data_IF_548689734933
#
_entry.id   IF_548689734933
#
_cell.length_a   1.000
_cell.length_b   1.000
_cell.length_c   1.000
_cell.angle_alpha   90.00
_cell.angle_beta   90.00
_cell.angle_gamma   90.00
#
_symmetry.space_group_name_H-M   'P 1'
#
loop_
_entity.id
_entity.type
_entity.pdbx_description
1 polymer ?
#
# COMPACT_ATOMS: atom_id res chain seq x y z
N UNK A 1 -24.67 -23.95 36.25
CA UNK A 1 -23.39 -23.49 35.08
C UNK A 1 -22.72 -22.51 35.72
N UNK A 2 -21.34 -23.07 35.45
CA UNK A 2 -20.43 -22.35 36.03
C UNK A 2 -19.81 -20.67 35.89
N UNK A 3 -20.09 -20.27 36.80
CA UNK A 3 -19.59 -18.61 36.95
C UNK A 3 -18.00 -18.10 36.41
N UNK A 4 -17.46 -19.30 35.97
CA UNK A 4 -16.43 -18.82 34.62
C UNK A 4 -16.70 -18.60 33.54
N UNK A 5 -17.71 -19.58 33.42
CA UNK A 5 -18.07 -19.55 31.73
C UNK A 5 -18.33 -18.47 31.78
N UNK A 6 -18.94 -17.70 32.27
CA UNK A 6 -20.14 -15.99 32.27
C UNK A 6 -19.02 -15.02 32.12
N UNK A 7 -18.17 -15.06 32.76
CA UNK A 7 -16.90 -14.33 33.41
C UNK A 7 -16.13 -14.24 32.09
N UNK A 8 -15.74 -15.50 31.44
CA UNK A 8 -14.37 -15.71 30.07
C UNK A 8 -15.60 -15.04 28.80
N UNK A 9 -16.76 -15.77 28.56
CA UNK A 9 -17.74 -14.71 28.08
C UNK A 9 -17.58 -13.14 27.86
N UNK A 10 -17.91 -12.56 28.87
CA UNK A 10 -18.04 -11.12 29.46
C UNK A 10 -16.41 -10.57 28.76
N UNK A 11 -15.72 -11.28 29.30
CA UNK A 11 -14.10 -10.28 29.14
C UNK A 11 -13.98 -10.40 27.48
N UNK A 12 -14.95 -11.63 27.08
CA UNK A 12 -14.18 -11.74 25.24
C UNK A 12 -14.78 -11.05 24.66
N UNK A 13 -16.48 -10.49 25.05
CA UNK A 13 -16.84 -10.28 24.59
C UNK A 13 -16.79 -8.63 24.41
N UNK A 14 -16.56 -7.50 25.74
CA UNK A 14 -15.59 -6.84 26.16
C UNK A 14 -14.39 -6.09 25.49
N UNK A 15 -13.36 -7.07 25.05
CA UNK A 15 -12.20 -7.22 24.23
C UNK A 15 -12.58 -6.48 23.01
N UNK A 16 -13.50 -7.92 22.58
CA UNK A 16 -13.94 -7.52 21.29
C UNK A 16 -14.85 -6.41 20.55
N UNK A 17 -15.72 -5.85 21.33
CA UNK A 17 -16.55 -4.52 21.39
C UNK A 17 -15.73 -3.80 21.31
N UNK A 18 -14.34 -3.29 22.31
CA UNK A 18 -13.55 -2.54 22.72
C UNK A 18 -12.50 -2.36 21.08
N UNK A 19 -12.20 -3.39 20.74
CA UNK A 19 -11.15 -3.69 19.88
C UNK A 19 -12.13 -2.94 18.13
N UNK A 20 -13.44 -3.51 18.19
CA UNK A 20 -14.10 -3.17 16.83
C UNK A 20 -14.33 -2.06 16.77
N UNK A 21 -14.82 -1.45 17.92
CA UNK A 21 -15.23 -0.03 18.22
C UNK A 21 -14.17 0.90 17.78
N UNK A 22 -12.99 0.45 18.35
CA UNK A 22 -11.33 1.44 18.46
C UNK A 22 -11.19 1.56 16.79
N UNK A 23 -11.64 0.46 16.04
CA UNK A 23 -11.07 -0.08 14.59
C UNK A 23 -12.03 0.98 13.96
N UNK A 24 -13.48 0.66 14.13
CA UNK A 24 -13.98 1.85 13.10
C UNK A 24 -14.25 3.01 13.17
N UNK A 25 -13.24 3.61 14.97
CA UNK A 25 -13.48 5.27 14.67
C UNK A 25 -11.82 5.43 14.23
N UNK A 26 -11.33 4.30 14.34
CA UNK A 26 -9.83 4.68 13.73
C UNK A 26 -10.13 5.05 12.54
N UNK A 27 -10.69 3.62 11.43
CA UNK A 27 -11.29 4.02 9.91
C UNK A 27 -12.08 5.08 9.64
N UNK A 28 -12.47 5.79 10.56
CA UNK A 28 -13.39 6.71 10.37
C UNK A 28 -12.80 7.90 10.40
N UNK A 29 -11.88 8.09 11.07
CA UNK A 29 -11.31 9.39 11.38
C UNK A 29 -9.67 9.15 9.85
N UNK A 30 -8.99 8.26 9.40
CA UNK A 30 -8.18 8.07 8.44
C UNK A 30 -9.62 8.50 6.97
N UNK A 31 -10.64 7.94 6.66
CA UNK A 31 -11.35 8.35 6.03
C UNK A 31 -11.40 9.69 5.80
N UNK A 32 -11.99 10.37 7.24
CA UNK A 32 -12.42 12.26 6.90
C UNK A 32 -11.13 12.53 6.25
N UNK A 33 -9.82 12.23 6.82
CA UNK A 33 -8.38 12.55 7.10
C UNK A 33 -8.03 12.98 5.67
N UNK A 34 -7.78 11.38 5.05
CA UNK A 34 -7.46 11.50 3.53
C UNK A 34 -8.55 10.58 2.85
N UNK A 35 -9.35 11.10 2.16
CA UNK A 35 -11.11 11.15 1.39
C UNK A 35 -9.91 10.63 0.54
N UNK A 36 -10.68 9.40 -0.62
CA UNK A 36 -10.44 9.17 -1.40
C UNK A 36 -10.42 9.66 -2.89
N UNK A 37 -9.44 10.03 -3.63
CA UNK A 37 -9.12 10.46 -4.96
C UNK A 37 -9.80 9.84 -6.21
N UNK A 38 -10.13 10.86 -7.55
CA UNK A 38 -10.36 10.42 -8.92
C UNK A 38 -9.30 8.87 -9.20
N UNK A 39 -9.86 8.35 -10.07
CA UNK A 39 -8.65 7.40 -10.86
C UNK A 39 -8.14 8.35 -11.57
N UNK A 40 -8.17 9.46 -11.99
CA UNK A 40 -7.58 9.99 -12.47
C UNK A 40 -6.08 10.70 -11.92
N UNK A 41 -6.46 10.08 -11.16
CA UNK A 41 -4.81 11.35 -10.14
C UNK A 41 -3.61 9.98 -10.31
N UNK A 42 -3.62 9.01 -10.39
CA UNK A 42 -3.27 8.06 -10.60
C UNK A 42 -2.55 7.64 -11.97
N UNK A 43 -1.30 6.74 -11.97
CA UNK A 43 -0.68 6.72 -13.19
C UNK A 43 -1.62 5.27 -14.41
N UNK A 44 -1.90 5.45 -15.49
CA UNK A 44 -2.42 4.12 -15.96
C UNK A 44 -2.16 3.19 -15.85
N UNK A 45 -0.43 2.84 -15.21
CA UNK A 45 -0.23 1.78 -15.01
C UNK A 45 -1.18 1.32 -13.44
N UNK A 46 -1.65 1.45 -13.60
CA UNK A 46 -2.70 1.32 -12.07
C UNK A 46 -4.07 0.39 -12.69
N UNK A 47 -4.49 0.76 -13.65
CA UNK A 47 -5.61 0.42 -14.12
C UNK A 47 -5.14 -0.79 -15.43
N UNK A 48 -3.48 -1.03 -15.39
CA UNK A 48 -3.49 -2.86 -16.13
C UNK A 48 -3.08 -2.96 -15.27
N UNK A 49 -3.43 -4.67 -15.10
CA UNK A 49 -3.29 -6.19 -13.96
C UNK A 49 -1.60 -6.21 -14.23
N UNK A 50 -1.39 -7.04 -13.13
CA UNK A 50 0.35 -7.49 -13.28
C UNK A 50 -0.04 -9.06 -14.71
N UNK A 51 -0.81 -9.62 -14.75
CA UNK A 51 -1.31 -10.32 -15.97
C UNK A 51 -2.41 -9.89 -16.76
N UNK A 52 -2.06 -9.23 -17.39
CA UNK A 52 -4.00 -8.92 -18.34
C UNK A 52 -4.37 -9.86 -19.05
N UNK A 53 -4.04 -11.07 -19.76
CA UNK A 53 -4.45 -12.12 -20.09
C UNK A 53 -5.24 -12.83 -19.16
N UNK A 54 -5.46 -13.24 -17.87
CA UNK A 54 -5.58 -13.90 -16.79
C UNK A 54 -6.72 -13.13 -15.93
N UNK A 55 -5.97 -11.58 -15.93
CA UNK A 55 -6.56 -10.76 -14.38
C UNK A 55 -7.01 -9.86 -15.12
N UNK A 56 -8.28 -9.08 -14.17
CA UNK A 56 -8.47 -7.68 -14.45
C UNK A 56 -8.32 -7.07 -12.84
N UNK A 57 -7.69 -5.65 -12.99
CA UNK A 57 -7.98 -4.56 -11.90
C UNK A 57 -9.31 -4.76 -11.26
N UNK A 58 -9.94 -4.44 -10.58
CA UNK A 58 -11.32 -4.56 -9.94
C UNK A 58 -11.63 -3.54 -9.77
N UNK A 59 -10.41 -2.38 -9.14
CA UNK A 59 -11.02 -1.35 -8.03
C UNK A 59 -9.27 -0.62 -7.87
N UNK A 60 -9.32 0.50 -7.90
CA UNK A 60 -7.91 1.29 -7.66
C UNK A 60 -8.75 2.81 -6.60
N UNK A 61 -7.74 2.64 -5.77
CA UNK A 61 -7.95 3.51 -4.24
C UNK A 61 -6.75 4.46 -4.67
N UNK A 62 -6.81 6.00 -4.60
CA UNK A 62 -6.00 6.39 -4.01
C UNK A 62 -5.97 7.86 -3.36
N UNK A 63 -5.20 7.73 -2.13
CA UNK A 63 -4.67 8.86 -1.21
C UNK A 63 -4.23 9.88 -1.46
N UNK A 64 -4.35 10.72 -0.86
CA UNK A 64 -3.24 11.93 -1.05
C UNK A 64 -3.40 12.67 0.40
N UNK A 65 -1.87 14.00 0.04
CA UNK A 65 -1.81 14.10 1.55
C UNK A 65 -0.95 15.68 1.09
N UNK A 66 -0.90 16.92 1.60
CA UNK A 66 -0.29 17.75 1.75
C UNK A 66 0.96 17.93 2.59
N UNK A 67 2.11 18.26 1.97
CA UNK A 67 3.32 18.24 2.71
C UNK A 67 4.13 19.77 2.53
N UNK A 68 4.82 20.01 3.45
CA UNK A 68 5.82 21.32 2.68
C UNK A 68 6.63 20.51 2.42
N UNK A 69 6.79 21.23 1.53
CA UNK A 69 8.15 20.37 0.10
C UNK A 69 9.51 20.62 1.12
N UNK A 70 10.28 21.26 1.68
CA UNK A 70 11.12 21.24 2.90
C UNK A 70 11.69 19.30 3.71
N UNK A 71 10.04 18.92 3.77
CA UNK A 71 10.40 17.68 4.60
C UNK A 71 10.21 16.65 4.05
N UNK A 72 10.28 16.87 2.72
CA UNK A 72 10.98 15.74 1.47
C UNK A 72 11.72 16.05 1.08
N UNK A 73 12.23 17.16 0.80
CA UNK A 73 14.30 17.84 0.49
C UNK A 73 14.80 17.27 1.59
N UNK A 74 14.74 17.51 3.01
CA UNK A 74 15.04 17.06 4.21
C UNK A 74 15.48 15.39 3.92
N UNK A 75 15.07 14.57 2.78
CA UNK A 75 15.42 13.36 2.58
C UNK A 75 16.13 12.95 1.17
N UNK A 76 16.54 14.06 0.79
CA UNK A 76 17.32 14.10 -0.40
C UNK A 76 19.14 14.32 -0.16
N UNK A 77 19.87 13.57 -0.60
CA UNK A 77 20.82 13.45 -0.23
C UNK A 77 21.77 14.43 -0.35
N UNK A 78 21.38 15.08 -1.66
CA UNK A 78 22.60 16.03 -2.13
C UNK A 78 22.59 16.62 -3.62
N UNK A 79 20.69 17.79 -2.87
CA UNK A 79 20.84 18.40 -4.19
C UNK A 79 20.11 19.99 -3.36
N UNK A 80 20.72 21.27 -3.84
CA UNK A 80 19.59 22.72 -3.12
C UNK A 80 18.46 23.03 -4.01
N UNK A 81 18.10 22.03 -5.19
CA UNK A 81 17.23 21.86 -5.78
C UNK A 81 16.82 20.77 -6.19
N UNK A 82 16.02 19.30 -5.58
CA UNK A 82 15.84 18.70 -6.17
C UNK A 82 15.21 18.07 -7.45
N UNK A 83 15.56 16.94 -8.23
CA UNK A 83 14.66 16.84 -9.13
C UNK A 83 13.37 16.10 -8.74
N UNK A 84 12.17 16.21 -9.97
CA UNK A 84 11.09 15.58 -9.59
C UNK A 84 11.45 13.95 -8.82
N UNK A 85 12.24 13.15 -9.81
CA UNK A 85 12.08 11.92 -9.64
C UNK A 85 13.36 11.59 -8.45
N UNK A 86 13.80 12.27 -8.06
CA UNK A 86 14.63 12.74 -6.98
C UNK A 86 13.64 12.23 -5.25
N UNK A 87 13.05 13.62 -5.66
CA UNK A 87 11.69 13.53 -4.66
C UNK A 87 10.51 12.09 -4.79
N UNK A 88 10.28 11.82 -6.18
CA UNK A 88 9.68 10.38 -6.29
C UNK A 88 10.58 9.39 -5.35
N UNK A 89 12.07 9.46 -5.46
CA UNK A 89 12.99 8.61 -5.05
C UNK A 89 12.67 8.60 -3.11
N UNK A 90 12.71 10.21 -2.82
CA UNK A 90 12.50 10.48 -1.24
C UNK A 90 11.26 9.96 -0.73
N UNK A 91 9.85 10.01 -1.54
CA UNK A 91 8.58 9.66 -0.89
C UNK A 91 8.34 8.26 -1.09
N UNK A 92 9.00 6.92 -1.64
CA UNK A 92 9.04 6.14 -2.43
C UNK A 92 9.60 5.28 -1.04
N UNK A 93 10.87 5.98 -0.43
CA UNK A 93 11.64 5.82 0.78
C UNK A 93 11.11 5.61 1.70
N UNK A 94 10.46 6.96 1.94
CA UNK A 94 9.41 7.60 3.19
C UNK A 94 8.39 5.88 3.76
N UNK A 95 7.53 5.82 2.36
CA UNK A 95 6.66 5.41 2.83
C UNK A 95 7.41 3.95 3.01
N UNK A 96 8.02 3.17 2.16
CA UNK A 96 8.58 1.94 2.32
C UNK A 96 9.16 1.95 4.15
N UNK A 97 10.20 2.66 4.46
CA UNK A 97 10.71 2.92 5.50
C UNK A 97 9.54 3.54 7.14
N UNK A 98 8.61 3.90 6.33
CA UNK A 98 7.91 3.78 7.39
C UNK A 98 6.99 2.73 8.78
N UNK A 99 7.13 3.09 9.76
CA UNK A 99 7.59 2.55 10.99
C UNK A 99 6.51 1.13 10.65
N UNK A 100 5.63 1.47 10.17
CA UNK A 100 4.13 0.14 9.81
C UNK A 100 4.83 -0.92 8.38
N UNK A 101 5.37 -0.26 7.33
CA UNK A 101 5.87 -0.99 6.48
C UNK A 101 7.28 -1.83 6.89
N UNK A 102 8.21 -1.40 7.98
CA UNK A 102 9.47 -2.17 8.26
C UNK A 102 8.79 -3.06 9.61
N UNK A 103 7.66 -2.45 10.24
CA UNK A 103 7.30 -3.65 11.37
C UNK A 103 6.61 -5.10 10.63
N UNK A 104 5.91 -4.95 9.07
CA UNK A 104 5.37 -5.98 8.42
C UNK A 104 6.73 -6.61 8.00
N UNK A 105 7.88 -6.10 7.10
CA UNK A 105 9.01 -6.40 6.63
C UNK A 105 9.61 -7.12 7.66
N UNK A 106 10.01 -7.02 8.86
CA UNK A 106 10.35 -7.60 9.90
C UNK A 106 9.87 -8.98 10.17
N UNK A 107 8.69 -8.82 10.53
CA UNK A 107 7.68 -10.26 10.80
C UNK A 107 7.84 -10.99 10.07
N UNK A 108 8.09 -10.26 8.43
CA UNK A 108 8.19 -11.49 7.24
C UNK A 108 9.59 -12.07 7.39
N UNK A 109 10.49 -11.16 7.44
CA UNK A 109 11.86 -12.01 7.81
C UNK A 109 11.78 -12.86 8.84
N UNK A 110 11.52 -12.33 9.69
CA UNK A 110 10.89 -13.07 11.12
C UNK A 110 10.73 -14.85 10.89
N UNK A 111 9.28 -14.54 9.93
CA UNK A 111 9.14 -16.09 9.64
C UNK A 111 9.76 -16.66 8.10
N UNK A 112 10.14 -16.04 7.56
CA UNK A 112 11.04 -16.40 6.48
C UNK A 112 12.42 -16.91 6.60
N UNK A 113 13.39 -16.11 6.82
CA UNK A 113 14.40 -15.99 7.37
C UNK A 113 14.84 -16.09 8.94
N UNK A 114 14.37 -16.56 9.87
CA UNK A 114 14.88 -15.81 10.94
C UNK A 114 15.22 -14.96 11.60
N UNK A 115 14.91 -14.05 10.85
CA UNK A 115 15.91 -12.51 11.12
C UNK A 115 14.69 -11.14 11.34
N UNK A 116 14.65 -10.51 12.40
CA UNK A 116 13.94 -9.58 12.53
C UNK A 116 14.06 -8.13 12.14
N UNK A 117 14.01 -8.09 10.52
CA UNK A 117 14.69 -7.01 10.02
C UNK A 117 14.11 -6.58 9.17
N UNK A 118 13.97 -5.46 8.65
CA UNK A 118 13.20 -4.92 7.36
C UNK A 118 13.74 -5.18 5.92
N UNK A 119 15.02 -5.66 6.02
CA UNK A 119 15.58 -6.08 4.55
C UNK A 119 15.89 -4.42 4.25
N UNK A 120 15.47 -4.56 3.11
CA UNK A 120 16.11 -3.88 1.79
C UNK A 120 14.30 -2.62 1.80
N UNK A 121 14.79 -1.15 2.23
CA UNK A 121 13.57 -0.43 1.83
C UNK A 121 13.95 0.38 0.38
N UNK A 122 15.09 0.40 -0.06
CA UNK A 122 15.46 1.14 -1.49
C UNK A 122 16.17 2.22 -0.80
N UNK A 123 16.97 1.78 0.10
CA UNK A 123 18.03 2.81 1.01
C UNK A 123 19.43 2.32 -0.06
N UNK A 124 19.39 0.92 -0.69
CA UNK A 124 20.39 0.58 -1.34
C UNK A 124 21.40 1.88 -2.42
N UNK A 125 22.40 1.87 -2.90
CA UNK A 125 22.88 2.68 -3.91
C UNK A 125 22.47 2.26 -5.06
N UNK A 126 21.97 0.88 -5.73
CA UNK A 126 20.64 0.57 -6.73
C UNK A 126 19.81 1.39 -6.43
N UNK A 127 19.21 1.39 -5.24
CA UNK A 127 18.07 2.02 -5.13
C UNK A 127 16.82 1.20 -4.99
N UNK A 128 15.85 1.49 -6.32
CA UNK A 128 14.86 0.54 -6.77
C UNK A 128 15.61 -0.48 -8.08
N UNK A 129 16.50 -0.18 -8.70
CA UNK A 129 17.01 -0.96 -10.00
C UNK A 129 16.69 -2.10 -9.96
N UNK A 130 16.50 -2.91 -10.56
CA UNK A 130 16.68 -4.24 -10.92
C UNK A 130 18.04 -4.69 -10.69
N UNK A 131 17.89 -6.11 -10.29
CA UNK A 131 19.16 -6.29 -10.13
C UNK A 131 19.94 -6.47 -11.59
N UNK A 132 21.50 -5.70 -11.65
CA UNK A 132 22.58 -5.51 -12.38
C UNK A 132 22.72 -7.09 -13.27
N UNK A 133 22.90 -8.05 -12.31
CA UNK A 133 23.76 -9.42 -12.95
C UNK A 133 22.67 -10.69 -13.48
N UNK A 134 21.62 -10.29 -13.22
CA UNK A 134 20.29 -11.09 -13.54
C UNK A 134 18.73 -10.12 -14.34
N UNK A 135 19.05 -9.25 -13.84
CA UNK A 135 17.99 -8.58 -14.33
C UNK A 135 16.62 -8.24 -13.88
N UNK A 136 16.28 -9.43 -13.05
CA UNK A 136 15.67 -9.75 -12.39
C UNK A 136 14.91 -8.53 -11.26
N UNK A 137 13.61 -8.10 -10.76
CA UNK A 137 13.23 -6.89 -10.66
C UNK A 137 13.39 -6.74 -8.94
N UNK A 138 13.61 -5.64 -8.17
CA UNK A 138 13.83 -5.66 -7.47
C UNK A 138 12.70 -6.49 -6.08
N UNK A 139 13.58 -6.91 -5.06
CA UNK A 139 12.63 -7.25 -3.99
C UNK A 139 13.21 -6.32 -2.64
N UNK A 140 11.53 -6.29 -2.28
CA UNK A 140 11.87 -5.27 -0.47
C UNK A 140 11.12 -5.75 -0.24
N UNK A 141 11.41 -5.29 1.58
CA UNK A 141 10.63 -5.46 2.39
C UNK A 141 10.46 -7.34 2.70
N UNK A 142 12.13 -7.90 2.48
CA UNK A 142 12.08 -9.54 2.80
C UNK A 142 11.35 -10.17 1.99
N UNK A 143 11.01 -9.86 0.77
CA UNK A 143 10.02 -10.34 -0.35
C UNK A 143 8.36 -9.98 -0.61
N UNK A 144 7.82 -9.24 0.28
CA UNK A 144 6.61 -8.56 0.17
C UNK A 144 6.33 -7.65 -0.87
N UNK A 145 7.31 -6.85 -1.53
CA UNK A 145 7.39 -6.06 -2.46
C UNK A 145 8.43 -6.66 -3.79
N UNK A 146 7.59 -6.46 -5.11
CA UNK A 146 8.22 -6.83 -6.04
C UNK A 146 8.47 -5.45 -6.94
N UNK A 147 9.26 -5.02 -7.48
CA UNK A 147 9.87 -3.55 -8.00
C UNK A 147 8.99 -3.62 -9.56
N UNK A 148 7.95 -3.20 -9.63
CA UNK A 148 7.32 -3.27 -11.01
C UNK A 148 7.43 -2.13 -12.34
N UNK A 149 7.74 -0.98 -11.64
CA UNK A 149 8.83 0.49 -12.55
C UNK A 149 9.14 1.20 -11.26
N UNK A 150 10.17 1.78 -12.23
CA UNK A 150 11.06 2.76 -10.97
C UNK A 150 10.70 4.28 -11.56
N UNK A 151 10.95 4.90 -10.32
CA UNK A 151 10.57 6.46 -10.55
C UNK A 151 11.41 6.91 -11.97
N UNK A 152 10.22 7.90 -12.49
CA UNK A 152 10.90 8.23 -13.87
C UNK A 152 11.18 7.07 -15.16
N UNK A 153 10.66 5.87 -14.84
CA UNK A 153 10.73 4.96 -16.17
C UNK A 153 10.34 5.36 -17.21
N UNK A 154 9.49 5.67 -17.40
CA UNK A 154 8.84 6.34 -18.57
C UNK A 154 7.69 8.11 -18.46
N UNK A 155 7.53 8.61 -19.73
CA UNK A 155 6.13 9.49 -19.26
C UNK A 155 5.76 9.58 -18.52
N UNK A 156 4.58 8.24 -18.61
CA UNK A 156 3.40 7.98 -17.56
C UNK A 156 4.12 7.35 -16.45
N UNK A 157 5.08 7.38 -15.84
CA UNK A 157 5.50 7.49 -14.03
C UNK A 157 5.39 8.51 -13.54
N UNK A 158 4.67 8.36 -12.59
CA UNK A 158 4.06 8.91 -11.32
C UNK A 158 4.52 8.93 -10.12
N UNK A 159 5.58 7.89 -10.16
CA UNK A 159 6.61 7.03 -9.03
C UNK A 159 6.75 6.09 -8.97
N UNK A 160 7.31 5.28 -7.62
CA UNK A 160 7.52 3.86 -7.74
C UNK A 160 6.15 3.19 -7.56
N UNK A 161 6.25 2.23 -8.58
CA UNK A 161 5.09 1.08 -8.62
C UNK A 161 5.82 -0.49 -8.64
N UNK A 162 5.25 -0.64 -7.22
CA UNK A 162 5.64 -2.27 -6.62
C UNK A 162 3.81 -2.99 -6.94
N UNK A 163 4.29 -4.49 -6.60
CA UNK A 163 3.20 -5.65 -6.70
C UNK A 163 3.69 -6.20 -5.59
N UNK A 164 2.49 -6.73 -4.66
CA UNK A 164 2.74 -8.08 -3.90
C UNK A 164 1.89 -9.08 -4.37
N UNK A 165 2.37 -10.10 -5.06
CA UNK A 165 1.68 -11.69 -5.88
C UNK A 165 1.10 -12.29 -4.33
N UNK A 166 -0.12 -12.52 -4.17
CA UNK A 166 -0.69 -13.31 -3.06
C UNK A 166 0.02 -14.59 -3.36
N UNK A 167 0.21 -16.12 -2.60
CA UNK A 167 0.29 -16.71 -2.80
C UNK A 167 -0.94 -17.80 -3.63
N UNK A 168 -0.18 -18.39 -4.08
CA UNK A 168 -1.64 -19.74 -4.77
C UNK A 168 -2.68 -20.14 -4.37
N UNK A 169 -1.53 -20.87 -3.08
CA UNK A 169 -2.43 -21.73 -1.80
C UNK A 169 -3.87 -21.09 -1.57
N UNK A 170 -4.01 -19.89 -1.32
CA UNK A 170 -5.27 -19.40 -0.19
C UNK A 170 -5.60 -18.85 -1.44
N UNK A 171 -5.78 -18.04 -2.70
CA UNK A 171 -6.03 -18.09 -3.58
C UNK A 171 -7.02 -19.04 -4.32
N UNK A 172 -5.95 -20.29 -4.91
CA UNK A 172 -7.12 -21.51 -5.34
C UNK A 172 -7.74 -22.22 -4.24
N UNK A 173 -7.68 -22.12 -2.58
CA UNK A 173 -8.80 -22.56 -1.97
C UNK A 173 -10.06 -21.76 -2.05
N UNK A 174 -10.01 -20.54 -2.06
CA UNK A 174 -11.17 -19.15 -2.09
C UNK A 174 -12.07 -19.78 -3.13
N UNK A 175 -11.03 -19.90 -4.69
CA UNK A 175 -11.61 -20.07 -5.71
C UNK A 175 -12.45 -21.26 -5.86
N UNK A 176 -11.58 -22.26 -5.34
CA UNK A 176 -12.28 -23.68 -5.06
C UNK A 176 -13.70 -23.23 -4.21
N UNK A 177 -13.95 -23.02 -3.38
CA UNK A 177 -14.93 -22.81 -2.45
C UNK A 177 -15.98 -21.57 -2.74
N UNK A 178 -15.62 -20.96 -3.68
CA UNK A 178 -16.90 -19.80 -4.35
C UNK A 178 -17.01 -20.79 -5.44
N UNK A 179 -16.72 -21.27 -6.29
CA UNK A 179 -17.55 -22.50 -7.14
C UNK A 179 -18.55 -23.21 -6.69
N UNK A 180 -18.32 -23.19 -5.30
CA UNK A 180 -19.56 -24.01 -4.27
C UNK A 180 -20.63 -23.11 -3.86
N UNK A 181 -20.57 -21.88 -4.15
CA UNK A 181 -21.56 -21.11 -3.67
C UNK A 181 -21.01 -20.01 -2.44
N UNK A 182 -19.59 -19.98 -2.46
CA UNK A 182 -19.05 -19.23 -1.79
C UNK A 182 -18.83 -17.42 -1.82
N UNK A 183 -19.54 -16.21 -1.41
CA UNK A 183 -19.77 -15.14 -1.66
C UNK A 183 -18.65 -14.51 -2.49
N UNK A 184 -17.69 -14.82 -2.28
CA UNK A 184 -16.23 -14.02 -2.51
C UNK A 184 -14.92 -14.52 -3.38
N UNK A 185 -13.92 -13.64 -3.25
CA UNK A 185 -12.60 -14.47 -3.76
C UNK A 185 -11.71 -13.46 -3.36
N UNK A 186 -10.31 -14.24 -3.26
CA UNK A 186 -9.22 -13.14 -2.89
C UNK A 186 -8.49 -13.03 -3.83
N UNK A 187 -7.76 -11.64 -3.53
CA UNK A 187 -6.75 -10.82 -4.84
C UNK A 187 -5.79 -11.85 -5.39
N UNK A 188 -5.54 -12.06 -6.44
CA UNK A 188 -3.98 -12.68 -7.09
C UNK A 188 -3.02 -11.51 -6.55
N UNK A 189 -3.15 -10.62 -6.56
CA UNK A 189 -2.34 -8.97 -6.64
C UNK A 189 -2.52 -7.67 -6.00
N UNK A 190 -1.56 -7.46 -5.13
CA UNK A 190 -2.39 -5.77 -4.82
C UNK A 190 -1.00 -5.09 -5.57
N UNK A 191 -1.17 -3.86 -6.13
CA UNK A 191 -0.04 -3.09 -6.24
C UNK A 191 -0.28 -1.64 -6.01
N UNK A 192 1.02 -1.47 -5.42
CA UNK A 192 1.00 -0.11 -4.75
C UNK A 192 2.32 1.08 -5.78
N UNK A 193 1.68 1.93 -5.91
CA UNK A 193 1.82 3.42 -6.75
C UNK A 193 2.21 4.61 -5.36
N UNK A 194 3.36 4.73 -5.32
CA UNK A 194 3.94 5.59 -4.08
C UNK A 194 4.56 7.08 -5.48
N UNK A 195 3.18 8.25 -5.60
CA UNK A 195 3.67 9.01 -6.40
C UNK A 195 3.78 10.45 -5.76
N UNK A 196 4.38 11.71 -6.50
CA UNK A 196 4.59 13.02 -6.05
C UNK A 196 4.37 14.15 -6.96
N UNK A 197 3.27 14.91 -6.24
CA UNK A 197 3.10 15.90 -7.45
C UNK A 197 4.12 17.00 -7.90
N UNK A 198 4.10 17.73 -8.62
CA UNK A 198 5.00 18.94 -8.57
C UNK A 198 4.86 19.75 -7.66
N UNK A 199 5.58 20.58 -6.99
CA UNK A 199 6.11 21.33 -6.06
C UNK A 199 4.90 22.38 -6.66
N UNK A 200 4.16 22.89 -5.62
CA UNK A 200 3.17 24.42 -5.49
C UNK A 200 3.28 25.20 -4.67
N UNK A 201 3.18 26.24 -4.98
CA UNK A 201 2.88 27.32 -3.86
C UNK A 201 1.38 27.42 -2.95
N UNK A 202 1.13 27.73 -1.60
CA UNK A 202 0.41 28.04 -0.63
C UNK A 202 0.70 28.86 -0.09
N UNK A 203 -0.85 29.83 -0.27
CA UNK A 203 -0.89 31.08 -0.02
C UNK A 203 -0.40 31.39 1.83
N UNK A 204 0.35 32.09 2.16
CA UNK A 204 1.24 32.32 3.44
C UNK A 204 1.98 31.19 4.25
N UNK A 205 1.90 29.90 2.95
CA UNK A 205 2.52 28.98 4.29
C UNK A 205 3.79 28.30 3.25
N UNK A 206 3.80 28.47 2.00
CA UNK A 206 5.86 28.51 1.21
C UNK A 206 5.33 27.39 0.17
N UNK A 207 6.41 26.54 0.21
CA UNK A 207 6.22 25.25 -1.16
C UNK A 207 5.65 24.27 -0.24
N UNK A 208 4.36 23.52 -0.84
CA UNK A 208 4.23 21.98 -0.69
C UNK A 208 4.06 21.26 -1.92
N UNK A 209 4.49 19.80 -1.58
CA UNK A 209 3.88 18.79 -2.47
C UNK A 209 2.57 18.14 -2.17
N UNK A 210 1.84 17.70 -3.07
CA UNK A 210 0.92 16.45 -2.68
C UNK A 210 1.85 15.67 -3.34
N UNK A 211 1.91 14.77 -1.96
CA UNK A 211 2.72 12.75 -1.79
C UNK A 211 1.28 12.03 -1.69
N UNK A 212 1.14 10.87 -2.74
CA UNK A 212 -0.14 9.90 -2.96
C UNK A 212 0.56 8.29 -2.44
N UNK A 213 -0.21 7.50 -1.85
CA UNK A 213 -0.22 6.56 -1.89
C UNK A 213 -1.38 5.63 -2.81
N UNK A 214 -1.32 5.27 -3.85
CA UNK A 214 -2.07 4.52 -4.12
C UNK A 214 -1.95 2.67 -4.14
N UNK A 215 -3.52 2.12 -4.59
CA UNK A 215 -3.75 1.02 -4.08
C UNK A 215 -4.73 0.01 -5.21
N UNK A 216 -4.12 -0.82 -6.55
CA UNK A 216 -4.80 -1.78 -7.12
C UNK A 216 -5.18 -2.78 -6.53
N UNK A 217 -5.70 -3.79 -6.96
CA UNK A 217 -6.43 -4.99 -6.86
C UNK A 217 -6.62 -5.88 -7.87
N UNK A 218 -5.51 -6.73 -8.16
CA UNK A 218 -5.84 -7.88 -9.31
C UNK A 218 -6.42 -8.96 -8.74
N UNK A 219 -7.62 -9.50 -9.44
CA UNK A 219 -8.27 -10.42 -9.54
C UNK A 219 -7.92 -11.62 -10.63
N UNK A 220 -7.72 -12.92 -10.79
CA UNK A 220 -8.33 -13.53 -11.95
C UNK A 220 -9.31 -13.41 -11.98
N UNK A 221 -9.72 -13.72 -13.90
CA UNK A 221 -11.07 -13.33 -14.20
C UNK A 221 -11.48 -14.77 -14.19
N UNK A 222 -12.48 -15.28 -14.13
CA UNK A 222 -13.41 -16.80 -14.43
C UNK A 222 -14.61 -16.20 -14.77
N UNK A 223 -14.73 -17.06 -16.13
CA UNK A 223 -15.16 -17.05 -16.99
C UNK A 223 -16.95 -17.72 -16.81
N UNK A 224 -17.10 -18.33 -15.85
CA UNK A 224 -18.16 -19.05 -15.54
C UNK A 224 -18.91 -18.21 -14.42
N UNK A 225 -18.39 -17.03 -14.22
CA UNK A 225 -19.02 -16.37 -13.53
C UNK A 225 -19.87 -14.93 -14.32
N UNK A 226 -19.48 -14.89 -15.60
CA UNK A 226 -19.77 -13.74 -16.33
C UNK A 226 -18.70 -12.51 -16.51
N UNK A 227 -19.43 -11.37 -16.51
CA UNK A 227 -19.38 -9.94 -16.85
C UNK A 227 -18.65 -9.55 -15.61
N UNK A 228 -17.83 -8.83 -16.02
CA UNK A 228 -16.43 -8.42 -15.19
C UNK A 228 -17.22 -7.74 -13.76
N UNK A 229 -18.11 -7.17 -13.81
CA UNK A 229 -18.77 -6.18 -12.57
C UNK A 229 -19.94 -7.47 -11.61
N UNK A 230 -19.99 -8.88 -12.23
CA UNK A 230 -20.47 -9.54 -11.50
C UNK A 230 -19.64 -10.77 -10.79
N UNK A 231 -18.24 -10.72 -11.31
CA UNK A 231 -17.10 -11.40 -10.74
C UNK A 231 -17.26 -11.13 -8.98
N UNK A 232 -16.99 -12.21 -8.24
CA UNK A 232 -16.57 -12.25 -7.08
C UNK A 232 -15.12 -11.84 -6.62
N UNK A 233 -15.15 -10.58 -5.72
CA UNK A 233 -14.65 -10.16 -4.52
C UNK A 233 -14.75 -9.84 -3.53
N UNK A 234 -13.47 -9.38 -2.44
CA UNK A 234 -13.50 -9.47 -1.13
C UNK A 234 -15.26 -8.37 -1.16
N UNK A 235 -15.46 -8.80 0.53
CA UNK A 235 -16.80 -8.30 0.90
C UNK A 235 -16.77 -6.65 1.03
N UNK A 236 -17.18 -5.66 1.20
CA UNK A 236 -17.10 -4.25 1.21
C UNK A 236 -16.23 -4.09 3.14
N UNK A 237 -17.02 -4.96 3.55
CA UNK A 237 -15.73 -4.45 5.10
C UNK A 237 -14.19 -4.81 4.81
N UNK A 238 -14.04 -6.08 4.91
CA UNK A 238 -12.70 -6.24 4.09
C UNK A 238 -12.02 -5.07 3.34
N UNK A 239 -12.54 -4.96 2.09
CA UNK A 239 -12.12 -3.96 1.31
C UNK A 239 -12.22 -2.86 2.15
N UNK A 240 -13.21 -2.10 3.15
CA UNK A 240 -13.08 -0.61 4.27
C UNK A 240 -11.80 -1.13 5.07
N UNK A 241 -11.48 -2.07 5.71
CA UNK A 241 -10.03 -2.49 6.18
C UNK A 241 -8.79 -2.66 5.08
N UNK A 242 -8.78 -3.06 3.87
CA UNK A 242 -7.70 -3.02 3.29
C UNK A 242 -7.77 -1.36 2.71
N UNK A 243 -8.74 -0.40 2.59
CA UNK A 243 -8.87 0.61 2.28
C UNK A 243 -8.25 1.81 3.72
N UNK A 244 -8.52 1.14 4.49
CA UNK A 244 -8.46 1.94 5.96
C UNK A 244 -6.56 1.99 6.40
N UNK A 245 -6.23 0.42 5.82
CA UNK A 245 -4.49 -0.11 5.80
C UNK A 245 -3.84 0.94 5.32
N UNK A 246 -4.30 0.99 3.79
CA UNK A 246 -3.48 2.02 2.73
C UNK A 246 -3.40 3.17 3.50
N UNK A 247 -4.89 4.10 3.68
CA UNK A 247 -4.72 5.39 4.54
C UNK A 247 -3.20 5.77 5.93
N UNK A 248 -3.62 4.26 6.80
CA UNK A 248 -2.87 4.35 7.84
C UNK A 248 -1.50 4.31 7.64
N UNK A 249 -0.92 3.84 6.17
CA UNK A 249 0.28 3.60 5.93
C UNK A 249 1.00 5.13 5.23
N UNK A 250 -0.01 5.89 4.53
CA UNK A 250 -0.29 7.11 4.21
C UNK A 250 -0.11 8.10 5.44
N UNK A 251 -1.08 8.05 6.09
CA UNK A 251 -0.53 8.59 7.44
C UNK A 251 0.80 8.34 7.98
N UNK A 252 1.36 7.64 8.30
CA UNK A 252 2.38 6.98 9.22
C UNK A 252 3.31 7.67 8.45
N UNK A 253 3.50 7.94 7.09
CA UNK A 253 4.73 8.29 6.19
C UNK A 253 4.71 9.71 6.71
N UNK A 254 3.62 10.17 6.37
CA UNK A 254 3.62 11.99 6.49
C UNK A 254 3.78 12.64 7.85
N UNK A 255 3.55 11.64 8.74
CA UNK A 255 4.00 12.17 10.36
C UNK A 255 5.46 12.07 10.46
N UNK A 256 5.54 10.90 10.33
CA UNK A 256 6.99 10.76 10.24
C UNK A 256 8.13 11.84 9.42
N UNK A 257 7.86 12.12 8.19
CA UNK A 257 8.26 13.11 7.64
C UNK A 257 8.15 14.15 8.61
N UNK A 258 6.94 14.32 8.76
CA UNK A 258 7.04 16.01 9.25
C UNK A 258 7.57 16.37 10.33
N UNK A 259 7.20 15.02 11.25
CA UNK A 259 8.35 15.05 12.49
C UNK A 259 9.65 15.46 12.54
N UNK A 260 10.22 14.69 11.56
CA UNK A 260 11.61 14.65 11.27
C UNK A 260 12.24 16.28 10.72
N UNK A 261 11.36 16.95 10.06
CA UNK A 261 11.81 18.23 9.31
C UNK A 261 11.42 19.24 10.56
N UNK A 262 10.82 18.70 11.33
CA UNK A 262 10.43 19.83 12.73
C UNK A 262 11.63 19.58 13.93
N UNK A 263 12.89 18.91 13.66
CA UNK A 263 13.50 18.58 14.64
C UNK A 263 15.13 19.46 13.81
#
# INVERSE_FOLDING_TARGET
MPPRFLRLLGYTTAAVGVSSYSIHRGLNHLEERYPAQPPAAGSRALSKPQSPNTQRCAYTDIYAAQIPLEALEARVPNTKTPTKTELEHAWARSVLGSIVLRTEGSILGLLTSFRFTPSDTGNSPDGFLPDKSTGAPRVLLNGLFQVQRVPAADADSNGLLVSMKLPDEPREFFEKIARWGYPWRLMSCVRHEMSVSEPFRVNGQGMFVEVRFSTAHDYEVVDAEGELEKQKIIPDWTLRLHRGYARLILDSAVRELQRDAGK
#
